data_IF_471263907078
#
_entry.id   IF_471263907078
#
_cell.length_a   1.000
_cell.length_b   1.000
_cell.length_c   1.000
_cell.angle_alpha   90.00
_cell.angle_beta   90.00
_cell.angle_gamma   90.00
#
_symmetry.space_group_name_H-M   'P 1'
#
loop_
_entity.id
_entity.type
_entity.pdbx_description
1 polymer ?
#
# COMPACT_ATOMS: atom_id res chain seq x y z
N UNK A 1 37.28 29.83 -33.15
CA UNK A 1 37.22 30.71 -31.94
C UNK A 1 36.36 30.00 -30.95
N UNK A 2 37.23 29.26 -29.54
CA UNK A 2 37.10 28.94 -28.32
C UNK A 2 35.58 27.79 -28.40
N UNK A 3 35.89 26.33 -27.99
CA UNK A 3 35.21 25.36 -27.18
C UNK A 3 35.78 25.77 -25.31
N UNK A 4 34.76 25.87 -24.83
CA UNK A 4 35.28 25.35 -23.57
C UNK A 4 34.38 23.82 -22.81
N UNK A 5 34.87 23.07 -22.67
CA UNK A 5 34.03 21.56 -22.07
C UNK A 5 34.48 22.17 -20.60
N UNK A 6 33.49 21.83 -19.39
CA UNK A 6 33.62 21.42 -18.22
C UNK A 6 33.04 20.27 -17.45
N UNK A 7 33.93 19.43 -17.78
CA UNK A 7 33.89 18.11 -16.52
C UNK A 7 34.13 18.26 -15.37
N UNK A 8 33.27 17.01 -14.61
CA UNK A 8 33.53 16.50 -13.16
C UNK A 8 33.43 17.14 -11.73
N UNK A 9 32.40 16.87 -10.92
CA UNK A 9 32.79 16.95 -9.95
C UNK A 9 31.72 15.60 -8.73
N UNK A 10 32.88 15.06 -9.02
CA UNK A 10 32.27 13.50 -7.94
C UNK A 10 33.82 13.28 -7.64
N UNK A 11 34.40 13.72 -6.35
CA UNK A 11 35.47 12.95 -6.54
C UNK A 11 35.74 13.47 -4.98
N UNK A 12 35.03 13.74 -4.05
CA UNK A 12 35.74 14.40 -2.23
C UNK A 12 34.30 14.08 -1.30
N UNK A 13 34.88 12.70 -0.93
CA UNK A 13 33.92 11.84 -0.04
C UNK A 13 34.74 10.52 0.86
N UNK A 14 35.52 10.31 0.45
CA UNK A 14 36.61 9.18 0.58
C UNK A 14 37.64 9.21 1.65
N UNK A 15 37.94 10.00 2.74
CA UNK A 15 38.67 9.87 3.31
C UNK A 15 38.24 10.76 4.59
N UNK A 16 37.97 10.20 5.62
CA UNK A 16 37.61 10.58 7.24
C UNK A 16 37.37 9.11 7.62
N UNK A 17 38.53 8.01 7.62
CA UNK A 17 38.10 6.65 8.21
C UNK A 17 39.64 6.07 7.97
N UNK A 18 40.56 7.07 9.30
CA UNK A 18 41.58 6.46 9.98
C UNK A 18 42.08 7.36 11.18
N UNK A 19 42.24 6.80 12.13
CA UNK A 19 42.85 7.25 13.53
C UNK A 19 41.95 7.41 14.46
N UNK A 20 41.55 6.49 15.42
CA UNK A 20 41.60 6.25 16.94
C UNK A 20 42.04 5.71 17.44
N UNK A 21 43.03 5.15 18.23
CA UNK A 21 42.92 4.23 19.61
C UNK A 21 43.37 2.85 19.24
N UNK A 22 44.86 2.16 19.16
CA UNK A 22 45.55 1.38 19.66
C UNK A 22 45.55 1.12 21.06
N UNK A 23 45.56 -0.22 20.59
CA UNK A 23 46.50 -1.12 21.49
C UNK A 23 45.69 -1.10 23.45
N UNK A 24 45.14 -2.29 23.40
CA UNK A 24 45.34 -3.44 24.63
C UNK A 24 44.96 -4.38 24.84
N UNK A 25 45.89 -5.52 24.32
CA UNK A 25 45.55 -6.97 25.52
C UNK A 25 46.17 -6.90 27.00
N UNK A 26 44.90 -7.55 27.45
CA UNK A 26 45.54 -9.09 27.45
C UNK A 26 44.83 -10.06 28.46
N UNK A 27 45.08 -11.36 27.80
CA UNK A 27 44.64 -12.59 28.47
C UNK A 27 43.27 -13.38 28.54
N UNK A 28 43.50 -14.59 28.52
CA UNK A 28 43.00 -15.73 28.98
C UNK A 28 41.41 -15.92 29.22
N UNK A 29 41.12 -17.03 28.62
CA UNK A 29 39.75 -17.63 29.01
C UNK A 29 40.10 -19.13 29.11
N UNK A 30 40.04 -18.93 30.43
CA UNK A 30 39.66 -20.67 30.94
C UNK A 30 38.44 -21.03 30.67
N UNK A 31 38.78 -22.25 30.22
CA UNK A 31 37.44 -23.07 29.68
C UNK A 31 36.75 -23.15 31.53
N UNK A 32 35.29 -22.82 31.10
CA UNK A 32 34.39 -23.38 32.12
C UNK A 32 33.26 -24.43 31.53
N UNK A 33 33.71 -25.03 32.92
CA UNK A 33 32.83 -26.70 33.17
C UNK A 33 31.64 -26.71 32.45
N UNK A 34 31.30 -27.82 31.65
CA UNK A 34 29.79 -28.25 31.25
C UNK A 34 29.04 -28.00 32.66
N UNK A 35 28.42 -27.37 32.63
CA UNK A 35 26.96 -27.61 33.72
C UNK A 35 25.82 -28.89 33.36
N UNK A 36 25.34 -29.59 33.56
CA UNK A 36 24.38 -30.58 33.20
C UNK A 36 23.08 -29.58 32.56
N UNK A 37 22.24 -30.15 31.44
CA UNK A 37 21.27 -29.52 31.39
C UNK A 37 20.02 -29.61 32.38
N UNK A 38 20.03 -28.44 33.04
CA UNK A 38 18.27 -28.28 33.63
C UNK A 38 17.33 -28.28 32.75
N UNK A 39 16.71 -29.29 33.01
CA UNK A 39 14.92 -29.56 32.51
C UNK A 39 14.40 -28.62 32.83
N UNK A 40 14.26 -27.11 32.40
CA UNK A 40 13.23 -26.32 32.19
C UNK A 40 12.17 -26.61 31.92
N UNK A 41 11.33 -27.04 32.73
CA UNK A 41 9.95 -27.17 32.37
C UNK A 41 9.29 -26.10 31.71
N UNK A 42 8.56 -26.54 30.78
CA UNK A 42 7.77 -25.26 29.55
C UNK A 42 6.72 -25.18 30.56
N UNK A 43 6.79 -23.67 30.87
CA UNK A 43 6.14 -22.37 30.97
C UNK A 43 4.87 -22.91 30.24
N UNK A 44 3.54 -23.53 30.92
CA UNK A 44 2.38 -23.52 29.77
C UNK A 44 2.24 -22.32 29.12
N UNK A 45 1.49 -22.39 28.23
CA UNK A 45 1.55 -21.43 26.68
C UNK A 45 0.14 -20.06 27.19
N UNK A 46 0.43 -19.32 27.52
CA UNK A 46 -0.16 -18.20 28.24
C UNK A 46 -1.67 -18.38 27.58
N UNK A 47 -2.64 -18.23 28.45
CA UNK A 47 -3.78 -19.09 27.67
C UNK A 47 -4.14 -17.57 26.92
N UNK A 48 -4.25 -17.65 25.56
CA UNK A 48 -5.02 -16.67 24.42
C UNK A 48 -5.81 -16.04 25.09
N UNK A 49 -5.56 -14.73 25.43
CA UNK A 49 -6.25 -13.70 25.69
C UNK A 49 -7.64 -13.43 24.82
N UNK A 50 -8.40 -13.60 25.56
CA UNK A 50 -10.09 -13.16 24.67
C UNK A 50 -9.96 -12.04 23.88
N UNK A 51 -10.07 -11.93 22.53
CA UNK A 51 -9.50 -10.66 22.21
C UNK A 51 -10.80 -10.32 21.67
N UNK A 52 -11.82 -9.44 21.92
CA UNK A 52 -13.03 -9.19 21.14
C UNK A 52 -12.66 -8.97 19.82
N UNK A 53 -13.23 -9.68 18.38
CA UNK A 53 -13.15 -9.86 17.35
C UNK A 53 -13.56 -8.35 17.07
N UNK A 54 -12.60 -7.60 16.15
CA UNK A 54 -12.32 -6.51 15.56
C UNK A 54 -12.15 -5.84 15.96
N UNK A 55 -11.68 -5.63 17.30
CA UNK A 55 -11.50 -4.53 17.85
C UNK A 55 -10.26 -3.59 17.31
N UNK A 56 -9.62 -3.70 16.31
CA UNK A 56 -8.35 -3.15 15.74
C UNK A 56 -9.04 -2.27 14.72
N UNK A 57 -10.38 -2.76 14.12
CA UNK A 57 -11.44 -2.45 12.97
C UNK A 57 -12.45 -0.94 13.86
N UNK A 58 -12.96 -1.66 14.90
CA UNK A 58 -13.75 -0.70 15.55
C UNK A 58 -12.65 0.47 16.02
N UNK A 59 -11.63 0.12 16.49
CA UNK A 59 -11.33 1.20 17.30
C UNK A 59 -10.39 2.29 16.37
N UNK A 60 -9.96 1.98 14.86
CA UNK A 60 -9.83 2.44 13.79
C UNK A 60 -10.55 3.39 12.70
N UNK A 61 -12.06 2.45 12.45
CA UNK A 61 -13.04 3.34 11.96
C UNK A 61 -13.85 4.33 12.68
N UNK A 62 -13.55 4.13 14.17
CA UNK A 62 -14.16 4.86 15.23
C UNK A 62 -13.99 6.67 14.78
N UNK A 63 -12.46 6.43 14.80
CA UNK A 63 -12.04 7.92 14.49
C UNK A 63 -12.39 8.73 13.34
N UNK A 64 -13.04 8.18 12.17
CA UNK A 64 -13.40 9.13 11.36
C UNK A 64 -14.61 9.75 11.88
N UNK A 65 -14.51 11.00 11.53
CA UNK A 65 -15.38 12.18 11.62
C UNK A 65 -17.09 11.87 10.64
N UNK A 66 -16.70 11.60 9.71
CA UNK A 66 -18.09 11.58 9.09
C UNK A 66 -18.22 10.25 8.95
N UNK A 67 -19.85 10.15 9.14
CA UNK A 67 -20.59 8.99 9.26
C UNK A 67 -21.00 7.81 7.98
N UNK A 68 -20.80 8.45 6.90
CA UNK A 68 -20.76 7.53 5.62
C UNK A 68 -19.00 7.03 5.31
N UNK A 69 -18.40 7.70 5.54
CA UNK A 69 -16.80 6.99 5.78
C UNK A 69 -16.55 6.22 7.11
N UNK A 70 -17.04 6.07 8.39
CA UNK A 70 -17.23 5.07 9.00
C UNK A 70 -17.81 4.12 8.40
N UNK A 71 -19.29 4.08 8.01
CA UNK A 71 -19.70 2.83 7.83
C UNK A 71 -19.41 2.21 6.61
N UNK A 72 -18.28 2.79 5.16
CA UNK A 72 -17.57 1.93 4.72
C UNK A 72 -16.76 1.66 4.96
N UNK A 73 -15.79 2.03 6.29
CA UNK A 73 -14.60 1.33 6.78
C UNK A 73 -14.63 0.11 7.28
N UNK A 74 -15.96 0.16 8.36
CA UNK A 74 -16.17 -1.22 9.17
C UNK A 74 -16.84 -1.70 8.33
N UNK A 75 -17.66 -1.69 6.89
CA UNK A 75 -18.59 -2.40 6.30
C UNK A 75 -17.08 -2.99 5.50
N UNK A 76 -16.03 -2.61 4.47
CA UNK A 76 -14.96 -2.30 3.89
C UNK A 76 -14.60 -3.54 4.54
N UNK A 77 -13.38 -3.63 6.03
CA UNK A 77 -12.79 -4.37 6.66
C UNK A 77 -13.43 -5.49 7.21
N UNK A 78 -14.71 -5.61 7.61
CA UNK A 78 -15.50 -6.44 7.80
C UNK A 78 -15.75 -7.77 6.89
N UNK A 79 -15.54 -7.25 5.76
CA UNK A 79 -16.12 -8.62 4.44
C UNK A 79 -14.49 -9.58 4.56
N UNK A 80 -13.55 -9.10 5.05
CA UNK A 80 -12.36 -10.21 5.76
C UNK A 80 -12.78 -10.23 6.87
N UNK A 81 -12.17 -11.93 6.90
CA UNK A 81 -12.78 -12.60 8.07
C UNK A 81 -11.31 -12.47 8.98
N UNK A 82 -10.02 -12.26 8.09
CA UNK A 82 -8.70 -11.98 8.97
C UNK A 82 -8.92 -10.40 9.35
N UNK A 83 -9.90 -9.79 9.67
CA UNK A 83 -9.85 -8.46 10.36
C UNK A 83 -10.44 -9.09 11.43
N UNK A 84 -11.38 -9.97 11.64
CA UNK A 84 -11.56 -10.20 12.85
C UNK A 84 -10.08 -11.06 14.21
N UNK A 85 -9.21 -10.87 13.47
CA UNK A 85 -8.31 -11.26 14.56
C UNK A 85 -7.01 -10.08 14.53
N UNK A 86 -7.49 -8.99 13.81
CA UNK A 86 -6.30 -8.60 13.26
C UNK A 86 -5.91 -7.42 14.61
N UNK A 87 -4.90 -7.07 15.13
CA UNK A 87 -4.31 -6.48 16.39
C UNK A 87 -3.82 -5.15 16.21
N UNK A 88 -3.28 -4.82 15.01
CA UNK A 88 -2.51 -3.45 15.14
C UNK A 88 -2.91 -2.97 13.24
N UNK A 89 -2.40 -1.77 13.46
CA UNK A 89 -2.72 -0.81 11.83
C UNK A 89 -2.06 -2.19 10.39
N UNK A 90 -1.11 -2.77 10.99
CA UNK A 90 -0.06 -3.00 9.66
C UNK A 90 -1.00 -4.10 9.38
N UNK A 91 -1.60 -5.22 10.34
CA UNK A 91 -2.34 -6.23 9.73
C UNK A 91 -3.94 -5.75 8.77
N UNK A 92 -4.07 -4.53 9.58
CA UNK A 92 -5.27 -4.10 8.77
C UNK A 92 -4.63 -3.32 7.34
N UNK A 93 -3.83 -2.58 7.50
CA UNK A 93 -3.32 -2.19 6.36
C UNK A 93 -3.31 -3.63 5.16
N UNK A 94 -2.32 -4.33 5.34
CA UNK A 94 -2.32 -6.04 4.70
C UNK A 94 -3.81 -5.80 4.22
N UNK A 95 -4.62 -6.52 4.80
CA UNK A 95 -6.00 -6.83 4.76
C UNK A 95 -6.76 -5.27 3.60
N UNK A 96 -6.49 -4.66 4.11
CA UNK A 96 -7.18 -3.46 2.89
C UNK A 96 -6.34 -3.39 1.82
N UNK A 97 -5.25 -3.30 1.59
CA UNK A 97 -4.56 -3.16 0.16
C UNK A 97 -5.09 -4.88 -0.39
N UNK A 98 -5.53 -5.68 -0.01
CA UNK A 98 -5.87 -7.07 -0.59
C UNK A 98 -7.04 -6.59 -1.20
N UNK A 99 -7.99 -6.21 -0.63
CA UNK A 99 -9.57 -5.85 -0.56
C UNK A 99 -9.10 -4.57 -1.88
N UNK A 100 -8.42 -3.76 -1.85
CA UNK A 100 -8.10 -2.70 -2.98
C UNK A 100 -7.61 -3.22 -4.08
N UNK A 101 -6.55 -4.00 -3.97
CA UNK A 101 -6.16 -4.96 -5.28
C UNK A 101 -7.28 -5.87 -5.76
N UNK A 102 -7.98 -6.80 -5.04
CA UNK A 102 -9.37 -7.02 -5.82
C UNK A 102 -10.28 -6.32 -6.40
N UNK A 103 -10.84 -5.06 -6.04
CA UNK A 103 -11.54 -4.19 -6.30
C UNK A 103 -10.96 -3.20 -7.36
N UNK A 104 -9.22 -2.91 -7.70
CA UNK A 104 -8.77 -2.45 -8.45
C UNK A 104 -8.89 -3.35 -10.14
N UNK A 105 -8.64 -4.96 -9.60
CA UNK A 105 -8.99 -5.83 -10.71
C UNK A 105 -10.10 -5.64 -11.36
N UNK A 106 -11.10 -6.11 -10.63
CA UNK A 106 -12.49 -6.01 -10.88
C UNK A 106 -13.03 -5.13 -11.56
N UNK A 107 -12.63 -3.91 -11.53
CA UNK A 107 -12.83 -2.65 -12.37
C UNK A 107 -11.99 -2.54 -13.72
N UNK A 108 -10.60 -2.87 -13.09
CA UNK A 108 -9.72 -2.63 -14.49
C UNK A 108 -10.14 -3.69 -15.53
N UNK A 109 -10.88 -4.82 -14.92
CA UNK A 109 -11.36 -6.31 -16.08
C UNK A 109 -12.76 -5.26 -16.65
N UNK A 110 -13.85 -4.83 -15.67
CA UNK A 110 -15.15 -3.90 -16.24
C UNK A 110 -14.14 -3.23 -17.40
N UNK A 111 -13.49 -2.36 -17.51
CA UNK A 111 -12.83 -1.55 -18.30
C UNK A 111 -11.95 -1.45 -19.58
N UNK A 112 -11.90 -3.27 -19.50
CA UNK A 112 -11.15 -3.76 -20.90
C UNK A 112 -11.90 -4.09 -21.48
N UNK A 113 -13.28 -4.92 -20.53
CA UNK A 113 -14.55 -5.66 -21.26
C UNK A 113 -15.60 -4.46 -22.04
N UNK A 114 -15.72 -3.07 -21.59
CA UNK A 114 -16.29 -2.08 -22.04
C UNK A 114 -15.79 -1.65 -23.10
N UNK A 115 -14.62 -1.74 -23.44
CA UNK A 115 -13.71 -1.17 -24.45
C UNK A 115 -13.99 -1.85 -25.46
N UNK A 116 -14.07 -3.10 -25.68
CA UNK A 116 -13.91 -4.25 -26.41
C UNK A 116 -15.53 -4.64 -27.03
N UNK A 117 -16.37 -3.76 -26.46
CA UNK A 117 -17.74 -4.13 -26.88
C UNK A 117 -17.75 -2.80 -28.63
N UNK A 118 -18.89 -4.02 -29.41
CA UNK A 118 -18.76 -3.45 -30.49
C UNK A 118 -19.81 -2.61 -30.99
N UNK A 119 -20.79 -2.31 -29.55
CA UNK A 119 -22.29 -1.50 -29.96
C UNK A 119 -22.54 -0.33 -29.70
N UNK A 120 -21.09 0.51 -29.47
CA UNK A 120 -21.14 1.89 -29.14
C UNK A 120 -21.39 2.59 -30.54
N UNK A 121 -21.78 3.91 -30.98
CA UNK A 121 -21.91 4.04 -32.16
C UNK A 121 -21.00 4.93 -32.52
N UNK A 122 -20.22 4.91 -33.66
CA UNK A 122 -18.78 5.45 -34.47
C UNK A 122 -17.95 6.68 -33.75
N UNK A 123 -18.88 7.61 -33.66
CA UNK A 123 -18.23 9.06 -33.04
C UNK A 123 -18.08 9.26 -31.53
N UNK A 124 -19.22 8.55 -30.84
CA UNK A 124 -19.01 8.83 -29.43
C UNK A 124 -18.52 7.56 -29.17
N UNK A 125 -17.68 6.75 -29.70
CA UNK A 125 -16.74 5.10 -29.50
C UNK A 125 -15.59 5.32 -29.33
N UNK A 126 -14.96 6.46 -30.21
CA UNK A 126 -13.55 6.34 -30.69
C UNK A 126 -12.98 7.37 -29.09
N UNK A 127 -13.86 8.38 -28.55
CA UNK A 127 -13.11 9.52 -27.53
C UNK A 127 -13.28 8.22 -26.44
N UNK A 128 -14.69 7.43 -26.57
CA UNK A 128 -14.84 6.76 -25.24
C UNK A 128 -13.79 5.57 -25.12
N UNK A 129 -13.32 4.92 -26.52
CA UNK A 129 -12.46 4.20 -26.48
C UNK A 129 -11.01 4.63 -25.42
N UNK A 130 -10.89 5.78 -26.29
CA UNK A 130 -9.73 6.42 -25.81
C UNK A 130 -9.44 6.52 -24.40
N UNK A 131 -10.41 6.92 -23.94
CA UNK A 131 -10.61 7.67 -22.59
C UNK A 131 -10.49 6.19 -21.30
N UNK A 132 -11.22 5.05 -22.52
CA UNK A 132 -11.28 3.92 -21.48
C UNK A 132 -10.18 3.15 -21.53
N UNK A 133 -8.79 3.20 -22.51
CA UNK A 133 -7.34 2.77 -22.50
C UNK A 133 -7.04 3.91 -21.77
N UNK A 134 -7.23 4.88 -21.26
CA UNK A 134 -5.63 5.62 -20.28
C UNK A 134 -7.10 5.52 -19.34
N UNK A 135 -8.12 5.02 -18.58
CA UNK A 135 -8.52 4.40 -17.51
C UNK A 135 -8.09 3.06 -17.22
N UNK A 136 -8.14 2.50 -18.49
CA UNK A 136 -7.29 1.02 -17.94
C UNK A 136 -5.72 1.16 -17.55
N UNK A 137 -4.52 2.03 -18.43
CA UNK A 137 -3.36 1.69 -17.64
C UNK A 137 -3.61 3.12 -16.44
N UNK A 138 -3.94 3.61 -15.92
CA UNK A 138 -4.40 4.27 -14.84
C UNK A 138 -4.61 2.88 -13.72
N UNK A 139 -5.45 2.10 -13.98
CA UNK A 139 -5.70 1.05 -13.01
C UNK A 139 -4.38 0.42 -13.12
N UNK A 140 -4.13 0.00 -14.37
CA UNK A 140 -2.63 -0.68 -14.22
C UNK A 140 -1.49 -0.79 -13.36
N UNK A 141 -1.26 0.72 -13.33
CA UNK A 141 -0.74 1.50 -12.75
C UNK A 141 -0.73 1.53 -10.91
N UNK A 142 -2.44 1.95 -10.80
CA UNK A 142 -3.13 1.79 -9.26
C UNK A 142 -2.50 0.25 -8.33
N UNK A 143 -2.48 -0.78 -9.60
CA UNK A 143 -2.81 -2.03 -8.78
C UNK A 143 -1.13 -2.20 -8.80
N UNK A 144 -0.48 -1.60 -9.58
CA UNK A 144 1.26 -1.83 -9.33
C UNK A 144 1.74 -0.98 -7.42
N UNK A 145 1.66 -0.05 -7.49
CA UNK A 145 1.58 1.20 -6.28
C UNK A 145 1.00 0.14 -5.18
N UNK A 146 -0.28 -0.50 -5.20
CA UNK A 146 -0.93 -1.38 -4.23
C UNK A 146 -0.12 -2.36 -3.69
N UNK A 147 0.13 -2.73 -4.94
CA UNK A 147 1.38 -4.42 -4.48
C UNK A 147 2.63 -4.03 -3.99
N UNK A 148 3.06 -2.97 -3.90
CA UNK A 148 4.38 -2.18 -3.69
C UNK A 148 4.00 -1.71 -1.97
N UNK A 149 3.26 -1.37 -1.44
CA UNK A 149 2.77 -1.21 0.08
C UNK A 149 3.17 -2.59 0.98
N UNK A 150 2.91 -3.67 1.01
CA UNK A 150 3.39 -4.79 1.88
C UNK A 150 4.82 -4.87 1.51
N UNK A 151 5.35 -4.41 0.39
CA UNK A 151 6.80 -4.89 0.32
C UNK A 151 7.23 -4.35 0.81
N UNK A 152 7.01 -2.70 0.55
CA UNK A 152 8.07 -1.36 1.43
C UNK A 152 7.50 -1.49 3.10
N UNK A 153 6.31 -2.18 3.43
CA UNK A 153 6.35 -1.77 4.92
C UNK A 153 7.10 -2.37 5.53
N UNK A 154 7.81 -3.27 5.21
CA UNK A 154 9.08 -3.97 5.74
C UNK A 154 10.17 -3.56 6.55
N UNK A 155 10.57 -2.70 5.14
CA UNK A 155 11.73 -2.14 4.84
C UNK A 155 11.51 -0.16 5.47
N UNK A 156 10.10 0.64 5.47
CA UNK A 156 9.90 2.03 5.52
C UNK A 156 8.43 2.21 5.32
N UNK A 157 7.83 2.42 6.26
CA UNK A 157 6.27 2.81 6.00
C UNK A 157 6.27 4.32 5.73
N UNK A 158 6.54 5.24 5.70
CA UNK A 158 6.72 6.54 5.11
C UNK A 158 6.38 6.33 3.57
N UNK A 159 7.51 5.08 3.05
CA UNK A 159 7.21 4.65 1.64
C UNK A 159 5.59 3.78 1.19
N UNK A 160 5.56 2.95 2.20
CA UNK A 160 4.23 2.42 1.78
C UNK A 160 3.34 3.64 2.15
N UNK A 161 3.02 4.35 2.99
CA UNK A 161 2.18 5.89 2.92
C UNK A 161 2.32 6.02 1.47
N UNK A 162 3.17 6.71 0.67
CA UNK A 162 3.45 7.32 -0.48
C UNK A 162 3.42 6.33 -1.87
N UNK A 163 3.24 4.99 -1.92
CA UNK A 163 2.52 4.69 -2.24
C UNK A 163 1.49 4.27 -2.75
N UNK A 164 0.23 4.04 -1.20
CA UNK A 164 -1.33 4.46 -1.14
C UNK A 164 -1.21 5.53 -1.45
N UNK A 165 -0.68 6.66 -2.21
CA UNK A 165 -1.07 7.99 -2.22
C UNK A 165 -0.95 7.87 -4.24
N UNK A 166 0.36 7.40 -4.53
CA UNK A 166 0.40 7.41 -5.44
C UNK A 166 -0.69 6.26 -6.36
N UNK A 167 -1.09 5.16 -5.55
CA UNK A 167 -2.00 4.61 -6.19
C UNK A 167 -3.28 5.29 -6.07
N UNK A 168 -3.96 6.54 -5.53
CA UNK A 168 -4.82 6.97 -5.23
C UNK A 168 -5.24 7.97 -6.69
N UNK A 169 -3.81 8.68 -6.93
CA UNK A 169 -3.55 9.61 -7.68
C UNK A 169 -3.83 9.11 -9.28
N UNK A 170 -3.10 8.05 -9.55
CA UNK A 170 -3.24 6.64 -10.65
C UNK A 170 -4.86 6.93 -10.83
N UNK A 171 -5.45 6.67 -10.01
CA UNK A 171 -7.12 6.67 -10.33
C UNK A 171 -7.41 7.87 -10.64
N UNK A 172 -7.17 9.25 -9.98
CA UNK A 172 -7.60 10.49 -10.36
C UNK A 172 -7.58 11.14 -11.41
N UNK A 173 -6.44 10.70 -12.41
CA UNK A 173 -5.86 10.33 -13.73
C UNK A 173 -7.40 9.81 -14.62
N UNK A 174 -7.79 8.83 -14.36
CA UNK A 174 -9.00 8.16 -14.89
C UNK A 174 -10.53 9.29 -14.84
N UNK A 175 -10.56 9.76 -13.73
CA UNK A 175 -11.52 10.24 -13.32
C UNK A 175 -11.60 12.05 -13.77
N UNK A 176 -10.27 12.73 -14.35
CA UNK A 176 -10.03 13.72 -15.44
C UNK A 176 -9.85 13.41 -16.91
N UNK A 177 -9.75 12.25 -17.32
CA UNK A 177 -9.78 11.93 -18.38
C UNK A 177 -10.81 11.78 -19.18
N UNK A 178 -12.23 11.11 -17.58
CA UNK A 178 -13.63 10.85 -18.18
C UNK A 178 -14.21 12.46 -18.50
N UNK A 179 -13.42 13.38 -17.51
CA UNK A 179 -14.25 14.72 -17.35
C UNK A 179 -13.91 15.24 -18.20
N UNK A 180 -12.57 15.90 -18.57
CA UNK A 180 -12.00 16.09 -19.73
C UNK A 180 -12.50 16.14 -21.52
N UNK A 181 -13.10 14.69 -21.18
CA UNK A 181 -13.79 14.11 -22.89
C UNK A 181 -15.26 14.21 -22.39
N UNK A 182 -16.02 14.71 -21.67
CA UNK A 182 -17.33 15.07 -21.31
C UNK A 182 -17.98 13.91 -21.51
N UNK A 183 -17.49 12.77 -21.00
CA UNK A 183 -18.20 11.18 -21.11
C UNK A 183 -18.53 11.26 -19.70
N UNK A 184 -20.27 11.50 -19.43
CA UNK A 184 -21.11 10.92 -18.48
C UNK A 184 -21.63 9.65 -18.57
N UNK A 185 -20.68 8.70 -18.17
CA UNK A 185 -20.98 7.20 -17.97
C UNK A 185 -20.93 6.60 -16.43
N UNK A 186 -22.26 6.37 -15.90
CA UNK A 186 -22.47 6.51 -14.44
C UNK A 186 -22.53 4.94 -13.92
N UNK A 187 -22.24 3.97 -15.18
CA UNK A 187 -21.58 2.77 -14.45
C UNK A 187 -20.08 2.80 -14.15
N UNK A 188 -19.36 3.62 -14.89
CA UNK A 188 -17.41 4.21 -14.86
C UNK A 188 -17.52 4.86 -13.16
N UNK A 189 -18.73 5.81 -13.63
CA UNK A 189 -18.55 6.58 -12.33
C UNK A 189 -18.74 6.27 -11.07
N UNK A 190 -19.57 4.93 -10.68
CA UNK A 190 -19.57 4.45 -9.84
C UNK A 190 -18.86 3.68 -9.45
N UNK A 191 -18.29 2.58 -10.56
CA UNK A 191 -17.66 1.79 -10.40
C UNK A 191 -16.21 2.55 -9.23
N UNK A 192 -15.73 3.35 -10.47
CA UNK A 192 -14.48 4.51 -10.00
C UNK A 192 -14.72 4.58 -8.46
N UNK A 193 -15.78 5.60 -8.11
CA UNK A 193 -15.90 6.01 -6.67
C UNK A 193 -15.63 4.56 -5.94
N UNK A 194 -16.23 3.38 -5.99
CA UNK A 194 -15.98 2.53 -4.91
C UNK A 194 -14.94 2.29 -4.82
N UNK A 195 -13.98 1.85 -6.05
CA UNK A 195 -12.93 1.51 -5.78
C UNK A 195 -11.67 2.72 -5.41
N UNK A 196 -11.94 3.71 -5.40
CA UNK A 196 -11.71 5.33 -5.17
C UNK A 196 -11.46 5.10 -3.16
N UNK A 197 -12.83 4.53 -2.82
CA UNK A 197 -13.16 4.31 -1.28
C UNK A 197 -12.11 3.35 -0.44
N UNK A 198 -11.86 1.94 -1.26
CA UNK A 198 -10.77 1.00 -0.96
C UNK A 198 -9.78 1.78 -0.80
N UNK A 199 -8.87 1.97 -2.10
CA UNK A 199 -7.10 3.00 -2.03
C UNK A 199 -7.62 4.12 -0.92
N UNK A 200 -8.57 4.74 -1.01
CA UNK A 200 -8.04 5.78 -0.11
C UNK A 200 -8.14 5.30 1.51
N UNK A 201 -8.91 3.92 1.63
CA UNK A 201 -8.40 3.59 3.32
C UNK A 201 -7.57 2.79 3.46
N UNK A 202 -6.95 2.13 2.23
CA UNK A 202 -5.18 2.11 2.76
C UNK A 202 -4.54 3.14 2.64
N UNK A 203 -4.56 4.48 2.21
CA UNK A 203 -3.94 5.80 2.25
C UNK A 203 -4.28 5.82 3.81
N UNK A 204 -5.28 6.04 4.44
CA UNK A 204 -5.63 6.47 5.80
C UNK A 204 -5.19 5.56 6.68
N UNK A 205 -4.89 4.26 6.50
CA UNK A 205 -4.11 3.10 6.98
C UNK A 205 -2.72 3.82 7.52
N UNK A 206 -2.48 3.60 6.55
CA UNK A 206 -1.24 3.67 6.10
C UNK A 206 -0.20 5.07 7.00
N UNK A 207 -1.13 6.01 7.10
CA UNK A 207 -1.18 7.60 7.69
C UNK A 207 -1.01 7.76 9.23
N UNK A 208 -1.72 6.19 9.18
CA UNK A 208 -1.93 5.77 10.87
C UNK A 208 -1.01 5.12 11.72
N UNK A 209 0.42 4.24 10.72
CA UNK A 209 1.26 3.85 11.34
C UNK A 209 2.77 4.69 11.56
#
# INVERSE_FOLDING_TARGET
>A
MMMTDKRNSTTVYALLFVLFISLNSPTSFAVAKEDAPVLMEAEPPAAAADHEPYHAVNGFCAQRPNRKDREFCLRALKTDPRSAAARDLLSLLQISVDLAVKKTNEAHQFLITLSKKKNNSATENQSLKAVLKDCSFAYSWCLKELEMIPRELLDDAALASYDALMASDALQSCNESLKKSNIANHSISRMHRDVAHYVLLCVDIARGI
#
